data_IF_109346198624
#
_entry.id   IF_109346198624
#
_cell.length_a   1.000
_cell.length_b   1.000
_cell.length_c   1.000
_cell.angle_alpha   90.00
_cell.angle_beta   90.00
_cell.angle_gamma   90.00
#
_symmetry.space_group_name_H-M   'P 1'
#
loop_
_entity.id
_entity.type
_entity.pdbx_description
1 polymer ?
#
# COMPACT_ATOMS: atom_id res chain seq x y z
N UNK A 1 -9.99 12.08 17.80
CA UNK A 1 -9.11 10.94 17.08
C UNK A 1 -10.33 9.58 16.69
N UNK A 2 -10.91 9.69 15.60
CA UNK A 2 -11.76 8.74 15.10
C UNK A 2 -11.91 7.66 15.17
N UNK A 3 -12.31 6.84 15.66
CA UNK A 3 -12.24 5.33 15.85
C UNK A 3 -12.83 4.94 15.09
N UNK A 4 -13.80 5.49 14.73
CA UNK A 4 -15.26 5.08 14.11
C UNK A 4 -15.02 4.98 12.30
N UNK A 5 -14.10 5.83 11.98
CA UNK A 5 -13.43 5.97 10.70
C UNK A 5 -12.60 4.59 10.54
N UNK A 6 -11.86 4.52 11.00
CA UNK A 6 -11.20 3.50 11.08
C UNK A 6 -11.21 1.95 11.30
N UNK A 7 -12.65 2.06 11.68
CA UNK A 7 -13.29 0.39 11.67
C UNK A 7 -13.73 0.52 10.19
N UNK A 8 -14.35 1.30 10.06
CA UNK A 8 -15.65 1.07 8.68
C UNK A 8 -14.23 1.21 7.39
N UNK A 9 -13.34 1.19 7.41
CA UNK A 9 -11.80 1.33 6.47
C UNK A 9 -11.23 0.10 6.54
N UNK A 10 -10.96 -0.43 7.67
CA UNK A 10 -10.87 -1.63 8.00
C UNK A 10 -11.18 -2.83 7.23
N UNK A 11 -12.89 -2.99 7.57
CA UNK A 11 -13.56 -3.98 7.05
C UNK A 11 -13.86 -3.75 5.62
N UNK A 12 -13.38 -2.69 4.88
CA UNK A 12 -13.84 -2.04 3.24
C UNK A 12 -12.31 -2.86 2.81
N UNK A 13 -11.37 -3.17 3.45
CA UNK A 13 -9.63 -3.14 3.20
C UNK A 13 -10.00 -5.30 3.20
N UNK A 14 -10.20 -5.53 4.71
CA UNK A 14 -10.30 -6.84 4.60
C UNK A 14 -11.62 -7.61 3.74
N UNK A 15 -12.64 -7.14 3.13
CA UNK A 15 -13.62 -7.62 2.60
C UNK A 15 -12.73 -7.51 0.95
N UNK A 16 -12.32 -6.36 0.78
CA UNK A 16 -11.22 -5.99 -0.62
C UNK A 16 -10.32 -7.46 -0.88
N UNK A 17 -9.75 -7.89 0.41
CA UNK A 17 -8.65 -8.75 0.45
C UNK A 17 -8.89 -10.27 0.41
N UNK A 18 -10.23 -10.06 0.75
CA UNK A 18 -11.12 -11.47 1.32
C UNK A 18 -11.78 -11.99 -0.29
N UNK A 19 -11.95 -11.25 -1.01
CA UNK A 19 -11.85 -11.22 -2.49
C UNK A 19 -11.17 -11.19 -3.65
N UNK A 20 -9.92 -11.26 -2.89
CA UNK A 20 -9.14 -12.43 -4.10
C UNK A 20 -9.07 -13.20 -3.94
N UNK A 21 -7.94 -13.98 -4.80
CA UNK A 21 -7.42 -15.39 -5.18
C UNK A 21 -6.41 -15.07 -4.28
N UNK A 22 -6.14 -16.90 -3.32
CA UNK A 22 -4.32 -16.78 -2.82
C UNK A 22 -3.31 -16.53 -3.87
N UNK A 23 -3.33 -16.48 -5.31
CA UNK A 23 -2.31 -16.49 -5.93
C UNK A 23 -2.51 -14.89 -6.19
N UNK A 24 -3.31 -13.85 -6.05
CA UNK A 24 -3.61 -12.87 -5.95
C UNK A 24 -2.94 -11.94 -4.77
N UNK A 25 -3.55 -12.72 -3.83
CA UNK A 25 -2.88 -12.24 -2.30
C UNK A 25 -1.69 -12.19 -2.09
N UNK A 26 -0.60 -13.24 -2.96
CA UNK A 26 1.13 -14.02 -3.00
C UNK A 26 0.72 -13.02 -4.18
N UNK A 27 0.74 -12.35 -4.88
CA UNK A 27 1.33 -11.57 -6.29
C UNK A 27 0.01 -10.77 -6.38
N UNK A 28 0.42 -9.53 -5.89
CA UNK A 28 -0.52 -8.56 -6.52
C UNK A 28 -0.37 -7.83 -7.83
N UNK A 29 0.73 -7.92 -8.31
CA UNK A 29 1.32 -7.49 -9.92
C UNK A 29 0.41 -8.08 -11.17
N UNK A 30 -0.46 -9.38 -10.71
CA UNK A 30 -1.16 -10.17 -11.98
C UNK A 30 -1.99 -9.46 -11.38
N UNK A 31 -2.78 -8.52 -10.56
CA UNK A 31 -4.23 -7.84 -10.96
C UNK A 31 -4.54 -7.22 -11.58
N UNK A 32 -4.64 -7.28 -13.25
CA UNK A 32 -5.47 -6.62 -14.25
C UNK A 32 -6.78 -6.38 -14.18
N UNK A 33 -7.25 -5.21 -14.90
CA UNK A 33 -8.37 -4.62 -15.21
C UNK A 33 -10.22 -6.13 -14.51
N UNK A 34 -9.75 -6.72 -15.15
CA UNK A 34 -10.63 -7.95 -14.95
C UNK A 34 -10.78 -8.07 -13.45
N UNK A 35 -9.54 -8.39 -12.74
CA UNK A 35 -9.48 -9.12 -11.55
C UNK A 35 -10.17 -7.83 -10.77
N UNK A 36 -9.81 -6.75 -10.98
CA UNK A 36 -9.98 -5.33 -10.21
C UNK A 36 -11.59 -5.65 -10.26
N UNK A 37 -12.29 -5.36 -11.38
CA UNK A 37 -13.80 -5.63 -11.24
C UNK A 37 -14.64 -6.87 -11.03
N UNK A 38 -13.76 -8.07 -10.62
CA UNK A 38 -14.14 -9.07 -10.32
C UNK A 38 -13.98 -8.73 -8.81
N UNK A 39 -13.12 -8.74 -7.93
CA UNK A 39 -12.89 -7.95 -6.71
C UNK A 39 -13.71 -7.09 -6.22
N UNK A 40 -13.84 -6.10 -6.84
CA UNK A 40 -14.75 -4.89 -6.15
C UNK A 40 -16.13 -5.18 -6.44
N UNK A 41 -16.45 -6.00 -7.38
CA UNK A 41 -18.12 -6.80 -7.42
C UNK A 41 -18.28 -7.97 -5.61
N UNK A 42 -17.01 -8.23 -5.63
CA UNK A 42 -16.82 -9.28 -4.91
C UNK A 42 -17.06 -8.58 -3.06
N UNK A 43 -16.33 -7.58 -3.11
CA UNK A 43 -15.70 -7.21 -1.81
C UNK A 43 -17.21 -6.31 -1.26
N UNK A 44 -18.19 -5.70 -2.30
CA UNK A 44 -18.81 -4.58 -2.31
C UNK A 44 -17.83 -3.66 -2.73
N UNK A 45 -17.09 -3.15 -3.23
CA UNK A 45 -16.13 -1.76 -2.89
C UNK A 45 -16.23 -1.60 -4.37
N UNK A 46 -15.72 -0.07 -4.80
CA UNK A 46 -15.23 0.59 -6.53
C UNK A 46 -14.25 -0.52 -6.90
N UNK A 47 -14.03 -0.24 -7.93
CA UNK A 47 -12.35 -0.27 -8.26
C UNK A 47 -11.48 0.77 -8.30
N UNK A 48 -11.77 1.71 -8.02
CA UNK A 48 -11.03 3.39 -7.30
C UNK A 48 -10.13 2.17 -5.85
N UNK A 49 -11.29 1.85 -4.95
CA UNK A 49 -10.92 1.54 -3.78
C UNK A 49 -9.93 0.23 -3.78
N UNK A 50 -10.09 -0.82 -4.93
CA UNK A 50 -9.23 -1.52 -5.51
C UNK A 50 -7.83 -0.72 -5.52
N UNK A 51 -7.80 -0.05 -6.54
CA UNK A 51 -6.64 0.63 -7.24
C UNK A 51 -5.84 1.33 -6.13
N UNK A 52 -6.63 1.93 -5.20
CA UNK A 52 -5.66 2.68 -4.10
C UNK A 52 -5.61 1.98 -3.31
N UNK A 53 -5.89 0.95 -2.59
CA UNK A 53 -5.37 -0.30 -1.79
C UNK A 53 -3.71 -1.63 -2.68
N UNK A 54 -4.12 -1.35 -3.55
CA UNK A 54 -3.20 -1.67 -4.64
C UNK A 54 -2.15 -0.69 -4.80
N UNK A 55 -1.87 0.49 -4.81
CA UNK A 55 -1.07 1.45 -4.66
C UNK A 55 -0.43 1.34 -3.20
N UNK A 56 -1.12 1.61 -2.54
CA UNK A 56 -0.59 1.74 -0.77
C UNK A 56 0.83 0.37 -0.51
N UNK A 57 -0.12 -0.59 -0.78
CA UNK A 57 0.57 -1.97 -1.10
C UNK A 57 2.09 -1.76 -1.79
N UNK A 58 1.53 -1.29 -3.05
CA UNK A 58 3.26 -1.05 -4.09
C UNK A 58 4.00 0.31 -3.46
N UNK A 59 3.08 1.51 -3.17
CA UNK A 59 4.43 2.20 -1.79
C UNK A 59 5.41 1.60 -0.76
N UNK A 60 4.35 0.71 0.15
CA UNK A 60 5.11 0.31 1.34
C UNK A 60 6.00 -0.89 0.77
N UNK A 61 5.65 -1.79 -0.17
CA UNK A 61 6.69 -2.82 -0.86
C UNK A 61 8.12 -1.96 -1.40
N UNK A 62 7.88 -0.50 -1.63
CA UNK A 62 8.92 -0.11 -2.20
C UNK A 62 9.77 0.33 -0.92
N UNK A 63 9.12 0.93 -0.42
CA UNK A 63 9.56 1.40 0.86
C UNK A 63 10.43 0.23 1.91
N UNK A 64 9.37 -0.84 1.86
CA UNK A 64 10.50 -1.99 2.45
C UNK A 64 11.78 -2.61 2.04
N UNK A 65 11.52 -2.45 0.69
CA UNK A 65 12.78 -3.28 -0.63
C UNK A 65 14.13 -1.73 -0.23
N UNK A 66 13.37 -0.91 0.17
CA UNK A 66 14.75 0.50 0.62
C UNK A 66 15.37 -0.03 1.81
N UNK A 67 14.29 0.00 2.96
CA UNK A 67 15.07 -0.27 4.31
C UNK A 67 15.77 -1.87 4.12
N UNK A 68 15.30 -2.60 3.38
CA UNK A 68 16.16 -4.20 3.36
C UNK A 68 17.13 -4.23 2.75
N UNK A 69 17.57 -2.40 1.58
CA UNK A 69 19.11 -2.93 1.35
C UNK A 69 20.01 -1.74 1.56
N UNK A 70 19.21 -1.31 3.35
CA UNK A 70 19.88 -0.50 4.07
C UNK A 70 19.85 0.86 3.09
N UNK A 71 18.93 0.91 2.39
CA UNK A 71 18.66 2.76 1.92
C UNK A 71 18.19 3.50 2.55
N UNK A 72 17.33 3.24 3.95
CA UNK A 72 16.76 3.84 4.95
C UNK A 72 18.28 4.74 6.06
N UNK A 73 18.99 5.50 5.19
CA UNK A 73 19.79 6.38 5.91
C UNK A 73 19.12 7.94 6.24
N UNK A 74 18.38 8.12 7.30
CA UNK A 74 17.60 9.69 7.75
C UNK A 74 18.96 10.42 7.49
N UNK A 75 18.66 11.34 6.85
CA UNK A 75 19.74 12.14 5.74
C UNK A 75 20.46 12.77 6.97
N UNK A 76 22.05 11.85 7.34
CA UNK A 76 22.71 12.93 8.11
C UNK A 76 23.34 14.04 7.28
N UNK A 77 22.91 15.25 7.94
CA UNK A 77 23.05 16.12 7.81
C UNK A 77 24.22 16.32 7.39
N UNK A 78 24.38 16.68 6.60
CA UNK A 78 26.05 16.57 5.67
C UNK A 78 26.57 18.05 5.60
N UNK A 79 27.36 18.41 6.79
CA UNK A 79 27.34 19.26 7.24
C UNK A 79 27.07 20.68 7.63
N UNK A 80 27.12 21.73 7.92
CA UNK A 80 27.86 22.49 8.74
C UNK A 80 29.07 22.06 7.97
N UNK A 81 29.04 22.55 6.84
CA UNK A 81 30.38 24.05 6.44
C UNK A 81 30.13 25.11 5.65
N UNK A 82 30.04 25.57 6.55
CA UNK A 82 30.00 26.96 6.23
C UNK A 82 30.13 28.39 7.57
N UNK A 83 30.63 27.68 8.71
CA UNK A 83 31.44 28.55 9.74
C UNK A 83 32.38 28.40 9.83
N UNK A 84 33.28 28.78 8.93
CA UNK A 84 34.63 29.02 9.68
C UNK A 84 35.26 29.51 8.45
N UNK A 85 35.68 31.13 8.83
CA UNK A 85 36.16 32.45 8.29
C UNK A 85 35.25 33.20 8.03
#
# INVERSE_FOLDING_TARGET
>A
LTKIDGEKNLKRVEAIICSMTPQERLNPSIINASRKKRIARGSGTSVQEVNKLLKQFEEFKKLWKQIHKGKFSPLRKRGIFGWKI
#
